data_IF_527968027446
#
_entry.id   IF_527968027446
#
_cell.length_a   1.000
_cell.length_b   1.000
_cell.length_c   1.000
_cell.angle_alpha   90.00
_cell.angle_beta   90.00
_cell.angle_gamma   90.00
#
_symmetry.space_group_name_H-M   'P 1'
#
loop_
_entity.id
_entity.type
_entity.pdbx_description
1 polymer ?
#
# COMPACT_ATOMS: atom_id res chain seq x y z
N UNK A 1 -39.11 18.19 -45.81
CA UNK A 1 -39.05 17.63 -43.76
C UNK A 1 -41.00 18.29 -43.96
N UNK A 2 -41.37 17.78 -42.96
CA UNK A 2 -42.65 18.75 -42.05
C UNK A 2 -41.90 19.88 -41.29
N UNK A 3 -43.05 20.71 -41.20
CA UNK A 3 -42.80 21.44 -40.19
C UNK A 3 -42.80 21.26 -38.50
N UNK A 4 -43.45 19.97 -38.32
CA UNK A 4 -43.17 19.34 -37.01
C UNK A 4 -41.39 18.72 -36.44
N UNK A 5 -41.47 18.46 -37.23
CA UNK A 5 -39.92 18.14 -37.41
C UNK A 5 -38.92 18.80 -36.91
N UNK A 6 -39.04 20.49 -37.81
CA UNK A 6 -38.31 21.92 -37.49
C UNK A 6 -38.59 22.44 -36.36
N UNK A 7 -39.84 22.13 -35.87
CA UNK A 7 -40.25 22.85 -34.93
C UNK A 7 -39.70 21.89 -33.68
N UNK A 8 -39.66 20.71 -33.62
CA UNK A 8 -39.26 19.58 -33.09
C UNK A 8 -37.72 19.69 -32.25
N UNK A 9 -36.58 19.75 -33.71
CA UNK A 9 -35.29 19.58 -33.70
C UNK A 9 -35.08 21.49 -32.85
N UNK A 10 -35.35 22.14 -33.39
CA UNK A 10 -35.54 23.75 -32.73
C UNK A 10 -35.51 23.84 -31.02
N UNK A 11 -36.75 23.05 -30.41
CA UNK A 11 -37.22 22.87 -29.28
C UNK A 11 -36.11 22.18 -28.67
N UNK A 12 -35.30 20.68 -29.45
CA UNK A 12 -34.54 19.68 -28.78
C UNK A 12 -33.33 20.74 -28.62
N UNK A 13 -32.63 21.66 -29.52
CA UNK A 13 -31.50 22.25 -29.31
C UNK A 13 -31.89 23.44 -28.06
N UNK A 14 -33.03 23.75 -28.13
CA UNK A 14 -32.89 25.10 -26.89
C UNK A 14 -32.99 24.80 -25.69
N UNK A 15 -33.53 22.80 -25.62
CA UNK A 15 -33.66 23.05 -24.09
C UNK A 15 -32.89 21.67 -24.01
N UNK A 16 -31.71 21.21 -24.48
CA UNK A 16 -30.68 20.19 -24.38
C UNK A 16 -29.55 21.04 -23.10
N UNK A 17 -30.28 21.16 -21.75
CA UNK A 17 -29.48 21.65 -21.06
C UNK A 17 -28.84 20.48 -19.79
N UNK A 18 -29.81 19.01 -20.15
CA UNK A 18 -29.63 18.32 -19.33
C UNK A 18 -28.24 17.17 -19.55
N UNK A 19 -27.82 17.49 -21.09
CA UNK A 19 -27.09 16.85 -21.32
C UNK A 19 -25.22 17.39 -20.93
N UNK A 20 -24.94 18.75 -21.19
CA UNK A 20 -24.29 19.35 -20.64
C UNK A 20 -24.16 19.65 -19.58
N UNK A 21 -25.09 19.83 -18.47
CA UNK A 21 -25.11 19.01 -17.26
C UNK A 21 -24.68 18.38 -16.61
N UNK A 22 -24.83 16.85 -17.42
CA UNK A 22 -23.99 15.72 -17.15
C UNK A 22 -22.87 15.83 -17.36
N UNK A 23 -22.57 15.53 -18.30
CA UNK A 23 -21.15 15.62 -18.71
C UNK A 23 -19.98 16.73 -18.21
N UNK A 24 -20.42 17.98 -17.70
CA UNK A 24 -19.51 18.38 -16.61
C UNK A 24 -19.77 18.11 -15.31
N UNK A 25 -20.69 17.10 -14.88
CA UNK A 25 -20.86 16.51 -13.15
C UNK A 25 -19.54 15.31 -13.38
N UNK A 26 -20.23 14.78 -14.12
CA UNK A 26 -19.59 13.45 -14.60
C UNK A 26 -17.92 13.57 -14.28
N UNK A 27 -17.26 14.42 -15.29
CA UNK A 27 -16.22 15.45 -15.24
C UNK A 27 -15.70 15.79 -13.98
N UNK A 28 -16.33 17.06 -13.39
CA UNK A 28 -15.78 17.00 -12.21
C UNK A 28 -15.91 16.53 -10.97
N UNK A 29 -16.15 15.55 -10.89
CA UNK A 29 -16.85 14.09 -9.70
C UNK A 29 -15.16 12.96 -10.57
N UNK A 30 -14.52 12.97 -11.61
CA UNK A 30 -13.51 12.39 -11.80
C UNK A 30 -11.66 13.19 -11.27
N UNK A 31 -12.40 14.03 -11.88
CA UNK A 31 -10.67 15.07 -11.54
C UNK A 31 -10.94 15.50 -9.95
N UNK A 32 -12.13 15.88 -9.08
CA UNK A 32 -11.95 15.51 -7.84
C UNK A 32 -12.17 14.47 -6.68
N UNK A 33 -12.07 13.64 -7.53
CA UNK A 33 -11.85 11.70 -6.61
C UNK A 33 -10.09 12.05 -6.17
N UNK A 34 -10.72 11.24 -5.27
CA UNK A 34 -9.24 11.18 -4.36
C UNK A 34 -9.18 9.69 -3.47
N UNK A 35 -7.84 9.07 -3.95
CA UNK A 35 -8.31 8.47 -2.56
C UNK A 35 -7.63 7.98 -1.52
N UNK A 36 -8.27 7.33 -0.22
CA UNK A 36 -7.96 7.14 0.97
C UNK A 36 -7.22 6.14 1.18
N UNK A 37 -6.14 5.89 2.05
CA UNK A 37 -5.63 4.84 2.68
C UNK A 37 -6.25 3.85 3.59
N UNK A 38 -7.11 4.22 4.40
CA UNK A 38 -8.08 3.29 5.09
C UNK A 38 -9.27 2.51 4.30
N UNK A 39 -9.11 2.54 2.84
CA UNK A 39 -10.20 1.67 1.88
C UNK A 39 -9.45 1.02 1.15
N UNK A 40 -10.26 0.03 0.60
CA UNK A 40 -9.74 -1.28 -0.56
C UNK A 40 -9.51 -0.65 -1.55
N UNK A 41 -8.11 -0.38 -2.26
CA UNK A 41 -7.58 0.36 -3.73
C UNK A 41 -8.42 -0.22 -4.80
N UNK A 42 -8.77 -1.32 -4.53
CA UNK A 42 -9.46 -2.57 -5.61
C UNK A 42 -10.57 -1.14 -5.82
N UNK A 43 -11.66 -0.96 -4.46
CA UNK A 43 -12.62 -0.86 -4.37
C UNK A 43 -12.90 0.98 -5.09
N UNK A 44 -11.44 1.34 -4.88
CA UNK A 44 -11.82 2.67 -5.07
C UNK A 44 -11.13 2.91 -6.74
N UNK A 45 -10.15 1.87 -7.12
CA UNK A 45 -10.01 1.77 -8.72
C UNK A 45 -11.34 1.70 -9.31
N UNK A 46 -12.24 0.78 -9.12
CA UNK A 46 -13.39 0.56 -9.93
C UNK A 46 -14.36 1.74 -9.37
N UNK A 47 -14.28 2.42 -8.80
CA UNK A 47 -15.08 3.48 -8.44
C UNK A 47 -14.83 4.49 -9.21
N UNK A 48 -13.20 4.90 -9.31
CA UNK A 48 -12.84 5.97 -10.76
C UNK A 48 -13.02 5.69 -11.93
N UNK A 49 -12.86 4.33 -12.48
CA UNK A 49 -13.29 3.63 -13.48
C UNK A 49 -14.99 3.87 -13.96
N UNK A 50 -15.37 3.60 -12.99
CA UNK A 50 -16.71 3.91 -13.28
C UNK A 50 -17.21 5.38 -12.99
N UNK A 51 -16.48 6.14 -12.72
CA UNK A 51 -16.67 7.46 -13.32
C UNK A 51 -16.27 7.73 -14.78
N UNK A 52 -15.01 7.08 -14.85
CA UNK A 52 -14.83 7.89 -16.43
C UNK A 52 -15.56 7.04 -17.73
N UNK A 53 -16.16 5.61 -17.02
CA UNK A 53 -16.97 4.86 -17.87
C UNK A 53 -18.35 6.00 -18.11
N UNK A 54 -18.40 6.55 -16.94
CA UNK A 54 -20.05 7.82 -16.93
C UNK A 54 -19.84 8.87 -17.92
N UNK A 55 -17.99 9.28 -17.86
CA UNK A 55 -17.97 10.28 -18.80
C UNK A 55 -17.61 9.90 -20.27
N UNK A 56 -17.15 8.36 -20.82
CA UNK A 56 -17.07 7.97 -22.07
C UNK A 56 -18.72 7.24 -22.57
N UNK A 57 -19.74 6.96 -21.60
CA UNK A 57 -21.19 7.53 -21.99
C UNK A 57 -21.87 8.44 -22.34
N UNK A 58 -21.59 9.58 -22.04
CA UNK A 58 -21.81 10.86 -21.94
C UNK A 58 -21.18 11.35 -23.55
N UNK A 59 -20.73 11.00 -24.32
CA UNK A 59 -19.73 10.72 -25.75
C UNK A 59 -18.69 11.57 -25.39
N UNK A 60 -17.91 11.69 -24.47
CA UNK A 60 -16.49 11.85 -24.27
C UNK A 60 -15.60 11.03 -24.37
N UNK A 61 -14.83 11.07 -25.58
CA UNK A 61 -13.24 10.28 -25.49
C UNK A 61 -12.57 10.36 -24.37
N UNK A 62 -12.12 9.18 -23.63
CA UNK A 62 -10.95 8.97 -22.53
C UNK A 62 -10.30 8.09 -23.07
N UNK A 63 -8.57 8.81 -23.12
CA UNK A 63 -7.98 8.07 -23.60
C UNK A 63 -7.00 6.95 -22.59
N UNK A 64 -6.85 5.82 -22.91
CA UNK A 64 -6.26 4.81 -21.60
C UNK A 64 -5.05 4.75 -21.32
N UNK A 65 -4.17 5.85 -21.36
CA UNK A 65 -2.70 6.05 -20.75
C UNK A 65 -3.22 7.44 -20.17
N UNK A 66 -3.87 8.49 -20.31
CA UNK A 66 -4.75 9.16 -19.29
C UNK A 66 -4.71 8.40 -18.32
N UNK A 67 -5.79 7.47 -18.66
CA UNK A 67 -6.71 7.30 -17.29
C UNK A 67 -5.73 6.57 -16.38
N UNK A 68 -4.50 5.64 -16.68
CA UNK A 68 -3.97 5.21 -15.79
C UNK A 68 -2.94 6.15 -15.15
N UNK A 69 -2.65 7.37 -16.03
CA UNK A 69 -1.94 8.62 -15.05
C UNK A 69 -2.82 9.18 -14.48
N UNK A 70 -4.09 9.40 -14.31
CA UNK A 70 -5.03 10.03 -13.68
C UNK A 70 -4.89 9.17 -12.26
N UNK A 71 -5.17 7.51 -12.46
CA UNK A 71 -5.35 6.82 -10.90
C UNK A 71 -4.04 6.68 -10.10
N UNK A 72 -2.58 6.58 -11.12
CA UNK A 72 -1.65 6.65 -10.55
C UNK A 72 -1.30 7.93 -9.38
N UNK A 73 -1.86 8.70 -10.11
CA UNK A 73 -1.97 10.53 -9.41
C UNK A 73 -2.87 10.57 -8.52
N UNK A 74 -4.16 10.24 -8.22
CA UNK A 74 -4.84 9.85 -7.32
C UNK A 74 -4.55 8.69 -6.24
N UNK A 75 -3.73 8.11 -6.22
CA UNK A 75 -2.97 7.18 -4.92
C UNK A 75 -3.16 8.39 -3.67
N UNK A 76 -3.12 7.28 -2.51
CA UNK A 76 -3.14 7.78 -1.19
C UNK A 76 -1.70 8.02 -0.84
N UNK A 77 -1.35 9.37 0.15
CA UNK A 77 -0.44 9.39 0.61
C UNK A 77 0.72 8.27 0.89
N UNK A 78 -0.03 7.10 1.39
CA UNK A 78 1.03 6.54 1.96
C UNK A 78 1.99 5.25 1.11
N UNK A 79 1.42 5.75 -0.35
CA UNK A 79 1.72 5.08 -1.67
C UNK A 79 3.15 5.84 -2.61
N UNK A 80 3.44 7.41 -1.64
CA UNK A 80 4.48 8.44 -2.57
C UNK A 80 5.50 7.58 -3.41
N UNK A 81 6.04 6.86 -2.85
CA UNK A 81 7.36 6.21 -3.32
C UNK A 81 7.26 5.45 -4.50
N UNK A 82 5.90 4.70 -4.11
CA UNK A 82 5.44 3.69 -5.11
C UNK A 82 5.06 4.24 -6.31
N UNK A 83 4.09 5.48 -5.98
CA UNK A 83 3.49 6.54 -6.79
C UNK A 83 4.94 6.64 -8.07
N UNK A 84 5.91 7.45 -7.46
CA UNK A 84 6.81 8.04 -8.23
C UNK A 84 7.74 6.70 -8.69
N UNK A 85 7.32 5.52 -8.54
CA UNK A 85 7.93 4.10 -9.36
C UNK A 85 7.18 4.47 -10.24
N UNK A 86 6.45 4.42 -10.32
CA UNK A 86 4.66 4.00 -11.52
C UNK A 86 4.71 5.35 -12.26
N UNK A 87 5.33 6.78 -11.80
CA UNK A 87 5.57 7.51 -12.91
C UNK A 87 6.47 7.84 -14.06
N UNK A 88 7.44 7.06 -13.86
CA UNK A 88 8.64 6.51 -14.85
C UNK A 88 8.34 5.39 -15.89
N UNK A 89 7.70 4.83 -14.97
CA UNK A 89 7.05 3.75 -16.08
C UNK A 89 5.45 3.82 -16.62
N UNK A 90 5.00 4.56 -16.64
CA UNK A 90 3.50 5.17 -17.06
C UNK A 90 3.04 4.72 -18.38
N UNK A 91 3.84 4.84 -19.32
CA UNK A 91 3.78 4.52 -20.86
C UNK A 91 3.50 2.62 -20.78
N UNK A 92 4.23 2.26 -19.64
CA UNK A 92 4.62 0.53 -19.91
C UNK A 92 3.24 -0.29 -18.96
N UNK A 93 2.38 0.70 -18.87
CA UNK A 93 1.03 0.03 -18.10
C UNK A 93 -0.20 0.37 -19.16
N UNK A 94 -1.14 -1.02 -18.81
CA UNK A 94 -2.25 -0.90 -19.61
C UNK A 94 -2.99 -0.47 -17.86
N UNK A 95 -4.01 -0.57 -18.02
CA UNK A 95 -5.13 0.17 -16.95
C UNK A 95 -5.02 -1.42 -16.23
N UNK A 96 -5.19 -2.55 -17.16
CA UNK A 96 -5.54 -3.89 -15.88
C UNK A 96 -4.11 -4.53 -15.50
N UNK A 97 -2.85 -4.01 -16.37
CA UNK A 97 -1.47 -4.05 -15.80
C UNK A 97 -1.08 -3.19 -14.25
N UNK A 98 -2.03 -2.05 -14.18
CA UNK A 98 -2.04 -1.24 -12.81
C UNK A 98 -2.53 -1.67 -12.43
N UNK A 99 -3.82 -2.35 -11.90
CA UNK A 99 -4.55 -2.79 -10.99
C UNK A 99 -3.89 -3.80 -10.51
N UNK A 100 -3.60 -4.84 -11.00
CA UNK A 100 -2.78 -5.71 -10.94
C UNK A 100 -1.67 -5.82 -9.77
N UNK A 101 -0.83 -4.43 -9.96
CA UNK A 101 0.22 -4.21 -9.71
C UNK A 101 -0.07 -3.58 -8.44
N UNK A 102 -1.24 -2.66 -8.27
CA UNK A 102 -1.25 -2.35 -7.22
C UNK A 102 -1.91 -3.26 -6.21
N UNK A 103 -2.55 -4.29 -6.40
CA UNK A 103 -3.18 -5.29 -5.71
C UNK A 103 -1.87 -6.52 -5.22
N UNK A 104 -0.51 -6.31 -5.65
CA UNK A 104 0.69 -7.07 -5.67
C UNK A 104 1.21 -6.10 -4.54
N UNK A 105 2.02 -5.13 -4.78
CA UNK A 105 2.09 -3.64 -4.24
C UNK A 105 1.00 -4.03 -2.45
N UNK A 106 -0.27 -3.90 -2.53
CA UNK A 106 -0.88 -3.83 -0.89
C UNK A 106 -0.99 -4.93 -0.59
N UNK A 107 -0.92 -6.19 -0.92
CA UNK A 107 -0.67 -7.16 -0.64
C UNK A 107 0.99 -7.23 0.52
N UNK A 108 1.78 -7.03 -0.27
CA UNK A 108 3.37 -7.01 0.33
C UNK A 108 3.66 -6.17 1.52
N UNK A 109 2.73 -4.99 1.75
CA UNK A 109 2.41 -3.88 2.87
C UNK A 109 1.91 -4.43 4.05
N UNK A 110 0.82 -5.25 3.77
CA UNK A 110 0.13 -6.31 5.24
C UNK A 110 0.96 -7.07 5.65
N UNK A 111 1.79 -8.00 4.74
CA UNK A 111 3.45 -8.66 5.13
C UNK A 111 4.31 -7.90 6.41
N UNK A 112 4.89 -7.21 5.64
CA UNK A 112 5.54 -6.21 6.31
C UNK A 112 5.34 -5.50 7.68
N UNK A 113 4.11 -5.08 7.62
CA UNK A 113 3.24 -4.78 9.12
C UNK A 113 3.02 -5.93 9.92
N UNK A 114 2.72 -7.01 9.15
CA UNK A 114 3.15 -8.34 10.30
C UNK A 114 3.91 -8.35 10.95
N UNK A 115 4.99 -8.45 10.15
CA UNK A 115 6.69 -9.13 10.25
C UNK A 115 6.93 -7.67 11.20
N UNK A 116 7.05 -6.43 11.29
CA UNK A 116 7.04 -5.37 12.47
C UNK A 116 6.52 -5.50 13.66
N UNK A 117 5.47 -5.79 13.64
CA UNK A 117 4.42 -6.18 14.80
C UNK A 117 5.42 -7.64 15.79
N UNK A 118 5.63 -8.67 14.58
CA UNK A 118 5.72 -9.71 15.02
C UNK A 118 7.65 -9.41 16.06
N UNK A 119 8.29 -8.53 15.08
CA UNK A 119 10.01 -7.97 15.62
C UNK A 119 9.56 -7.10 16.75
N UNK A 120 8.85 -6.42 16.84
CA UNK A 120 8.20 -5.38 17.72
C UNK A 120 8.05 -5.90 19.04
N UNK A 121 7.18 -7.27 18.94
CA UNK A 121 6.33 -8.19 20.03
C UNK A 121 7.75 -9.11 20.24
N UNK A 122 8.45 -9.47 19.71
CA UNK A 122 9.87 -10.23 20.28
C UNK A 122 11.03 -9.78 20.65
N UNK A 123 11.18 -7.90 20.18
CA UNK A 123 12.12 -7.45 20.80
C UNK A 123 12.14 -7.02 22.10
N UNK A 124 10.39 -6.48 22.36
CA UNK A 124 10.05 -6.42 23.70
C UNK A 124 10.00 -7.74 24.48
N UNK A 125 9.67 -8.91 24.30
CA UNK A 125 9.83 -9.86 25.18
C UNK A 125 11.33 -10.21 25.53
N UNK A 126 12.57 -10.09 24.26
CA UNK A 126 13.58 -9.90 24.60
C UNK A 126 14.20 -8.93 25.78
N UNK A 127 14.08 -7.68 25.87
CA UNK A 127 14.29 -6.39 26.61
C UNK A 127 13.31 -7.32 27.68
N UNK A 128 12.51 -7.30 27.97
CA UNK A 128 11.79 -7.78 29.19
C UNK A 128 12.63 -9.37 29.72
N UNK A 129 12.78 -10.22 29.37
CA UNK A 129 13.47 -11.27 29.82
C UNK A 129 14.61 -10.89 30.08
N UNK A 130 15.51 -9.30 29.28
CA UNK A 130 16.84 -9.68 29.80
C UNK A 130 16.65 -8.14 30.94
N UNK A 131 15.89 -8.06 31.64
CA UNK A 131 15.70 -7.42 32.58
C UNK A 131 15.08 -7.83 34.47
N UNK A 132 14.39 -8.99 33.70
CA UNK A 132 14.48 -10.32 34.95
C UNK A 132 15.43 -10.85 35.29
N UNK A 133 16.59 -11.24 34.24
CA UNK A 133 18.33 -11.66 34.54
C UNK A 133 18.88 -10.77 35.02
N UNK A 134 18.85 -9.26 35.72
CA UNK A 134 20.16 -8.92 36.62
C UNK A 134 19.88 -8.60 37.95
N UNK A 135 18.24 -9.28 38.47
CA UNK A 135 18.09 -9.15 39.90
C UNK A 135 18.40 -10.14 40.80
N UNK A 136 19.38 -11.16 40.63
CA UNK A 136 19.66 -11.86 41.51
C UNK A 136 21.61 -12.13 42.12
N UNK A 137 21.57 -10.90 41.91
CA UNK A 137 23.34 -11.34 43.38
C UNK A 137 23.03 -10.54 44.67
N UNK A 138 23.16 -11.32 45.39
CA UNK A 138 22.72 -10.89 46.66
C UNK A 138 23.50 -11.97 47.53
N UNK A 139 24.80 -11.67 48.63
CA UNK A 139 25.53 -12.68 49.01
C UNK A 139 25.31 -13.34 50.08
N UNK A 140 25.68 -14.60 49.83
CA UNK A 140 26.33 -15.46 51.57
C UNK A 140 28.05 -15.52 51.63
N UNK A 141 28.46 -15.11 52.82
CA UNK A 141 29.69 -15.57 53.18
C UNK A 141 30.24 -16.50 54.07
N UNK A 142 31.08 -16.96 53.76
CA UNK A 142 32.02 -18.21 55.10
C UNK A 142 31.54 -19.13 55.77
N UNK A 143 32.78 -20.06 55.55
CA UNK A 143 32.94 -21.27 56.44
C UNK A 143 33.91 -22.26 56.17
N UNK A 144 35.70 -22.31 56.55
CA UNK A 144 36.16 -23.23 55.85
C UNK A 144 35.72 -25.28 56.34
N UNK A 145 36.12 -25.97 56.48
CA UNK A 145 37.83 -26.47 55.73
C UNK A 145 38.31 -28.07 55.75
N UNK A 146 38.70 -28.27 55.19
CA UNK A 146 39.91 -29.59 55.05
C UNK A 146 39.93 -30.09 53.72
N UNK A 147 41.67 -30.67 53.66
CA UNK A 147 42.23 -31.36 52.31
C UNK A 147 41.23 -32.76 52.48
N UNK A 148 41.87 -33.29 50.68
CA UNK A 148 42.95 -34.34 50.96
C UNK A 148 43.31 -34.75 49.97
N UNK A 149 44.57 -34.86 49.38
CA UNK A 149 45.35 -35.23 48.38
C UNK A 149 44.57 -36.74 47.85
N UNK A 150 44.76 -36.84 46.22
CA UNK A 150 46.07 -37.62 45.63
C UNK A 150 45.99 -37.93 43.79
N UNK A 151 47.21 -37.26 43.42
CA UNK A 151 47.19 -37.76 42.06
C UNK A 151 47.01 -37.41 40.46
N UNK A 152 47.99 -36.21 40.44
CA UNK A 152 48.07 -36.18 38.87
C UNK A 152 48.47 -37.94 37.92
N UNK A 153 48.46 -38.09 36.53
CA UNK A 153 49.48 -37.80 36.29
C UNK A 153 49.30 -36.93 34.82
N UNK A 154 50.77 -36.43 34.64
CA UNK A 154 50.64 -35.75 33.10
C UNK A 154 50.88 -36.66 32.03
N UNK A 155 50.81 -36.15 30.87
CA UNK A 155 51.59 -35.95 29.26
C UNK A 155 50.77 -35.02 28.57
N UNK A 156 50.90 -34.16 28.02
CA UNK A 156 52.34 -33.90 27.74
C UNK A 156 52.12 -34.12 25.89
N UNK A 157 52.04 -32.91 25.20
CA UNK A 157 52.83 -32.52 23.73
C UNK A 157 52.04 -32.98 22.57
N UNK A 158 51.66 -32.45 21.67
CA UNK A 158 52.39 -31.28 20.72
C UNK A 158 50.97 -30.06 19.72
N UNK A 159 51.47 -29.57 19.46
CA UNK A 159 50.82 -28.27 18.47
C UNK A 159 51.79 -28.97 16.92
N UNK A 160 50.98 -28.13 16.04
CA UNK A 160 52.03 -28.05 14.64
C UNK A 160 50.71 -27.63 13.75
N UNK A 161 50.84 -26.17 13.34
CA UNK A 161 50.74 -25.14 12.62
C UNK A 161 49.59 -25.79 11.33
#
# INVERSE_FOLDING_TARGET
MSAAKEVWDVLQKKYETKEAGSKTYAVSRYVRYQMIDDRFMEAQSHEIQKIAHEIINEGMRLDDQFQVAVIIDKLPPLWKDFKNTLRHKTQEFSLESLIMRLRIKKEARKHDQKEEVNVIHRKKSIVVLKLDLKFKENKMKHGSNKENNLQKPQSKITQTW
#
